data_IF_767652272515
#
_entry.id   IF_767652272515
#
_cell.length_a   1.000
_cell.length_b   1.000
_cell.length_c   1.000
_cell.angle_alpha   90.00
_cell.angle_beta   90.00
_cell.angle_gamma   90.00
#
_symmetry.space_group_name_H-M   'P 1'
#
loop_
_entity.id
_entity.type
_entity.pdbx_description
1 polymer ?
#
# COMPACT_ATOMS: atom_id res chain seq x y z
N UNK A 1 29.37 -14.66 8.62
CA UNK A 1 29.35 -13.46 9.26
C UNK A 1 30.07 -12.40 8.13
N UNK A 2 30.07 -11.54 7.72
CA UNK A 2 30.85 -10.43 7.18
C UNK A 2 32.13 -10.11 7.24
N UNK A 3 33.40 -10.44 6.41
CA UNK A 3 34.46 -10.04 6.57
C UNK A 3 35.21 -8.70 5.98
N UNK A 4 35.94 -7.75 6.41
CA UNK A 4 36.51 -6.85 5.83
C UNK A 4 37.79 -7.17 4.67
N UNK A 5 38.28 -6.26 4.31
CA UNK A 5 39.08 -6.80 3.25
C UNK A 5 40.70 -7.47 4.13
N UNK A 6 40.66 -6.64 5.15
CA UNK A 6 42.10 -7.48 6.23
C UNK A 6 41.60 -8.64 6.70
N UNK A 7 40.43 -9.37 6.12
CA UNK A 7 40.01 -10.73 7.06
C UNK A 7 39.87 -10.84 8.56
N UNK A 8 39.69 -9.94 9.13
CA UNK A 8 39.04 -9.79 10.51
C UNK A 8 37.52 -9.32 10.15
N UNK A 9 36.61 -9.70 11.46
CA UNK A 9 35.47 -9.99 11.38
C UNK A 9 34.50 -7.93 11.53
N UNK A 10 33.59 -8.05 10.29
CA UNK A 10 32.95 -7.17 10.36
C UNK A 10 32.08 -6.74 11.67
N UNK A 11 31.84 -5.88 12.53
CA UNK A 11 31.67 -5.22 13.84
C UNK A 11 30.70 -4.59 13.45
N UNK A 12 29.88 -4.51 12.41
CA UNK A 12 28.62 -3.42 11.70
C UNK A 12 27.71 -4.49 11.77
N UNK A 13 26.18 -4.38 12.24
CA UNK A 13 25.45 -5.13 12.61
C UNK A 13 24.56 -5.12 11.03
N UNK A 14 24.20 -6.69 11.05
CA UNK A 14 23.32 -6.89 9.75
C UNK A 14 21.97 -5.87 9.40
N UNK A 15 21.21 -5.72 8.41
CA UNK A 15 20.08 -5.12 8.13
C UNK A 15 19.59 -5.62 8.52
N UNK A 16 18.25 -5.22 8.95
CA UNK A 16 16.94 -5.99 9.44
C UNK A 16 16.50 -7.20 8.24
N UNK A 17 16.57 -8.22 8.81
CA UNK A 17 16.46 -9.81 7.98
C UNK A 17 17.50 -10.24 7.28
N UNK A 18 18.58 -9.48 7.38
CA UNK A 18 19.99 -10.25 5.84
C UNK A 18 20.86 -10.61 7.34
N UNK A 19 21.75 -11.50 6.76
CA UNK A 19 22.93 -12.20 7.23
C UNK A 19 24.60 -11.00 7.43
N UNK A 20 23.99 -10.02 6.63
CA UNK A 20 25.22 -9.19 5.97
C UNK A 20 24.69 -7.29 6.41
N UNK A 21 25.74 -6.78 6.78
CA UNK A 21 25.65 -5.57 6.87
C UNK A 21 25.63 -4.68 5.57
N UNK A 22 25.30 -3.20 5.49
CA UNK A 22 24.70 -2.38 4.49
C UNK A 22 26.27 -2.55 3.93
N UNK A 23 27.25 -2.23 4.39
CA UNK A 23 28.60 -2.18 4.34
C UNK A 23 28.88 -3.61 3.41
N UNK A 24 28.71 -4.48 3.59
CA UNK A 24 29.74 -5.83 3.36
C UNK A 24 28.09 -6.31 2.30
N UNK A 25 27.31 -6.00 1.66
CA UNK A 25 26.13 -6.14 0.64
C UNK A 25 25.09 -6.10 1.24
N UNK A 26 24.65 -6.00 1.88
CA UNK A 26 23.63 -5.60 2.98
C UNK A 26 22.32 -4.71 2.34
N UNK A 27 22.89 -3.87 1.40
CA UNK A 27 22.32 -2.79 0.65
C UNK A 27 22.11 -2.99 -0.58
N UNK A 28 22.35 -3.98 -1.00
CA UNK A 28 22.28 -4.89 -2.51
C UNK A 28 20.76 -5.18 -2.67
N UNK A 29 20.34 -4.61 -3.82
CA UNK A 29 18.89 -4.38 -4.04
C UNK A 29 18.57 -5.97 -4.35
N UNK A 30 18.68 -6.72 -4.39
CA UNK A 30 18.51 -8.76 -4.32
C UNK A 30 18.56 -9.22 -2.67
N UNK A 31 19.49 -8.62 -2.37
CA UNK A 31 19.59 -9.08 -0.72
C UNK A 31 18.57 -8.55 0.65
N UNK A 32 18.27 -6.95 -0.10
CA UNK A 32 16.90 -6.40 0.55
C UNK A 32 15.85 -7.17 0.05
N UNK A 33 15.57 -7.28 -1.03
CA UNK A 33 14.46 -7.93 -1.77
C UNK A 33 14.13 -9.72 -0.89
N UNK A 34 15.14 -10.44 -0.66
CA UNK A 34 15.02 -11.69 -0.29
C UNK A 34 15.15 -11.24 1.62
N UNK A 35 15.64 -10.59 1.97
CA UNK A 35 15.43 -9.66 3.04
C UNK A 35 14.25 -9.65 3.91
N UNK A 36 13.18 -8.89 2.55
CA UNK A 36 11.63 -8.27 3.10
C UNK A 36 11.03 -9.82 2.65
N UNK A 37 11.13 -10.95 1.80
CA UNK A 37 10.42 -11.65 1.74
C UNK A 37 10.75 -12.96 3.15
N UNK A 38 12.03 -12.96 2.94
CA UNK A 38 11.94 -13.67 4.87
C UNK A 38 11.17 -12.98 5.76
N UNK A 39 11.32 -11.55 6.10
CA UNK A 39 10.37 -10.84 7.40
C UNK A 39 8.92 -11.34 6.75
N UNK A 40 8.18 -11.56 5.58
CA UNK A 40 7.25 -11.86 5.28
C UNK A 40 6.83 -12.91 5.87
N UNK A 41 7.71 -14.20 5.38
CA UNK A 41 7.17 -15.51 5.59
C UNK A 41 7.18 -15.83 7.28
N UNK A 42 8.07 -14.52 7.56
CA UNK A 42 8.36 -14.78 9.57
C UNK A 42 7.04 -14.00 10.01
N UNK A 43 6.07 -13.16 9.61
CA UNK A 43 4.93 -12.68 10.09
C UNK A 43 3.86 -13.49 10.26
N UNK A 44 3.74 -14.25 9.59
CA UNK A 44 2.72 -15.48 10.07
C UNK A 44 2.94 -15.73 11.08
N UNK A 45 4.32 -16.25 11.74
CA UNK A 45 4.94 -17.30 12.62
C UNK A 45 4.64 -16.01 14.09
N UNK A 46 5.02 -14.71 13.95
CA UNK A 46 4.64 -13.56 14.59
C UNK A 46 3.23 -13.79 14.94
N UNK A 47 2.02 -13.41 13.82
CA UNK A 47 0.74 -13.54 14.36
C UNK A 47 0.51 -14.98 15.13
N UNK A 48 0.62 -15.95 14.78
CA UNK A 48 0.37 -17.19 15.63
C UNK A 48 1.20 -17.11 17.00
N UNK A 49 2.11 -16.55 17.40
CA UNK A 49 2.87 -16.09 18.34
C UNK A 49 1.72 -15.46 19.17
N UNK A 50 1.59 -13.97 18.86
CA UNK A 50 0.50 -13.26 19.30
C UNK A 50 -0.41 -13.68 19.89
N UNK A 51 -1.53 -14.72 19.22
CA UNK A 51 -2.56 -14.90 19.05
C UNK A 51 -2.19 -16.10 20.46
N UNK A 52 -0.92 -16.75 20.72
CA UNK A 52 -1.01 -18.06 22.20
C UNK A 52 -0.74 -16.48 22.87
N UNK A 53 0.18 -15.90 23.02
CA UNK A 53 -0.39 -14.90 23.55
C UNK A 53 -1.49 -14.25 24.73
N UNK A 54 -1.95 -13.86 23.25
CA UNK A 54 -3.36 -13.62 23.76
C UNK A 54 -4.72 -14.88 24.45
N UNK A 55 -4.29 -16.42 24.49
CA UNK A 55 -4.92 -17.26 25.32
C UNK A 55 -3.96 -17.64 26.09
N UNK A 56 -2.93 -17.40 26.49
CA UNK A 56 -2.45 -17.63 27.82
C UNK A 56 -2.92 -16.99 28.95
N UNK A 57 -3.38 -17.71 29.71
CA UNK A 57 -4.20 -16.80 30.91
C UNK A 57 -2.85 -17.06 32.09
N UNK A 58 -2.03 -16.88 32.11
CA UNK A 58 -0.89 -16.53 32.78
C UNK A 58 -0.05 -14.97 32.04
N UNK A 59 -0.17 -14.55 31.32
CA UNK A 59 0.02 -13.13 30.94
C UNK A 59 -0.71 -12.17 31.14
N UNK A 60 -0.33 -10.87 32.01
CA UNK A 60 -1.03 -9.96 32.26
C UNK A 60 -1.97 -9.09 31.54
N UNK A 61 -3.04 -9.07 32.08
CA UNK A 61 -4.27 -8.64 31.38
C UNK A 61 -4.05 -7.30 30.68
N UNK A 62 -3.25 -6.46 30.91
CA UNK A 62 -3.32 -5.26 30.61
C UNK A 62 -2.09 -5.77 28.81
N UNK A 63 -1.05 -6.26 28.69
CA UNK A 63 -0.30 -7.04 27.92
C UNK A 63 -1.65 -7.74 26.74
N UNK A 64 -2.51 -8.58 27.04
CA UNK A 64 -3.21 -9.00 26.07
C UNK A 64 -4.02 -8.05 25.29
N UNK A 65 -4.75 -7.03 26.78
CA UNK A 65 -5.40 -6.22 25.97
C UNK A 65 -4.62 -5.11 25.01
N UNK A 66 -3.34 -4.99 24.58
CA UNK A 66 -2.14 -4.27 24.09
C UNK A 66 -2.15 -5.32 22.56
N UNK A 67 -2.08 -6.13 22.52
CA UNK A 67 -1.77 -7.57 21.62
C UNK A 67 -3.14 -7.14 20.77
N UNK A 68 -4.30 -6.97 21.61
CA UNK A 68 -5.78 -7.06 20.83
C UNK A 68 -5.77 -6.07 19.97
N UNK A 69 -5.31 -4.53 20.90
CA UNK A 69 -5.32 -3.64 20.00
C UNK A 69 -4.26 -3.12 18.61
N UNK A 70 -3.20 -4.06 18.56
CA UNK A 70 -2.47 -4.18 17.71
C UNK A 70 -3.30 -5.12 16.78
N UNK A 71 -3.58 -5.70 16.82
CA UNK A 71 -4.36 -6.60 15.79
C UNK A 71 -5.42 -6.03 14.98
N UNK A 72 -6.32 -5.83 15.95
CA UNK A 72 -7.33 -4.39 15.19
C UNK A 72 -6.87 -3.81 14.53
N UNK A 73 -5.95 -3.05 15.00
CA UNK A 73 -5.28 -1.75 13.80
C UNK A 73 -4.87 -2.07 12.67
N UNK A 74 -4.23 -3.42 12.80
CA UNK A 74 -3.19 -3.86 11.74
C UNK A 74 -4.54 -4.41 10.53
N UNK A 75 -5.94 -4.63 11.13
CA UNK A 75 -6.82 -5.11 10.38
C UNK A 75 -7.78 -4.14 9.86
N UNK A 76 -7.34 -2.94 10.48
CA UNK A 76 -7.49 -1.71 9.74
C UNK A 76 -9.32 -1.69 10.05
N UNK A 77 -10.01 -2.07 11.63
CA UNK A 77 -11.24 -2.40 11.88
C UNK A 77 -11.18 -1.03 12.84
N UNK A 78 -10.43 -0.06 12.69
CA UNK A 78 -10.57 1.29 13.40
C UNK A 78 -11.60 1.88 12.80
N UNK A 79 -13.37 2.10 13.29
CA UNK A 79 -14.24 2.51 12.82
C UNK A 79 -14.14 3.89 12.96
N UNK A 80 -13.42 4.88 12.85
CA UNK A 80 -13.41 6.47 12.11
C UNK A 80 -13.02 6.87 11.23
N UNK A 81 -13.58 6.29 10.02
CA UNK A 81 -13.21 7.11 8.87
C UNK A 81 -13.31 8.39 8.54
N UNK A 82 -12.81 9.20 9.31
CA UNK A 82 -12.48 10.71 8.79
C UNK A 82 -12.77 11.10 7.49
N UNK A 83 -13.77 10.94 6.67
CA UNK A 83 -13.42 11.64 5.68
C UNK A 83 -13.81 12.82 5.53
N UNK A 84 -12.83 13.56 5.51
CA UNK A 84 -12.17 14.91 5.35
C UNK A 84 -12.80 15.13 3.49
N UNK A 85 -14.08 15.48 3.29
CA UNK A 85 -15.20 16.19 1.69
C UNK A 85 -14.08 17.31 1.90
N UNK A 86 -13.54 17.99 0.86
CA UNK A 86 -13.00 18.92 0.11
C UNK A 86 -14.31 18.95 -0.76
N UNK A 87 -14.94 20.39 -0.33
CA UNK A 87 -16.25 20.71 -1.50
C UNK A 87 -15.72 21.36 -2.40
N UNK A 88 -14.88 21.34 -3.33
CA UNK A 88 -14.43 21.70 -4.75
C UNK A 88 -15.44 23.34 -4.91
N UNK A 89 -14.74 24.23 -5.02
CA UNK A 89 -15.34 25.62 -5.05
C UNK A 89 -16.84 25.76 -6.47
N UNK A 90 -16.85 25.03 -7.33
CA UNK A 90 -17.59 24.78 -8.40
C UNK A 90 -18.90 24.38 -7.92
N UNK A 91 -19.06 23.71 -6.56
CA UNK A 91 -19.80 23.28 -5.63
C UNK A 91 -20.67 24.50 -4.83
N UNK A 92 -19.76 25.13 -4.51
CA UNK A 92 -20.04 26.24 -3.85
C UNK A 92 -20.98 27.21 -4.42
N UNK A 93 -20.08 27.37 -5.58
CA UNK A 93 -21.07 28.09 -6.94
C UNK A 93 -22.39 27.63 -6.54
N UNK A 94 -22.66 26.44 -7.31
CA UNK A 94 -24.08 25.64 -7.13
C UNK A 94 -25.09 25.92 -6.08
N UNK A 95 -24.57 26.10 -4.86
CA UNK A 95 -25.20 26.06 -3.79
C UNK A 95 -26.04 27.90 -3.41
N UNK A 96 -25.54 28.80 -4.34
CA UNK A 96 -26.03 30.43 -4.99
C UNK A 96 -26.73 29.80 -5.56
N UNK A 97 -27.28 29.07 -6.68
CA UNK A 97 -27.74 28.72 -8.16
C UNK A 97 -29.28 27.93 -7.96
N UNK A 98 -29.26 26.76 -6.56
CA UNK A 98 -30.33 26.18 -6.62
C UNK A 98 -31.28 27.65 -5.77
N UNK A 99 -32.10 27.53 -6.55
CA UNK A 99 -33.29 28.60 -6.80
C UNK A 99 -34.19 27.73 -5.59
N UNK A 100 -34.30 28.70 -4.13
CA UNK A 100 -35.37 28.29 -3.34
C UNK A 100 -36.23 28.77 -3.50
N UNK A 101 -37.13 28.09 -4.78
CA UNK A 101 -38.68 28.28 -5.08
C UNK A 101 -39.05 28.75 -4.25
N UNK A 102 -39.68 30.15 -4.17
CA UNK A 102 -40.98 30.38 -3.37
C UNK A 102 -41.76 29.76 -3.35
N UNK A 103 -42.54 28.75 -2.22
CA UNK A 103 -43.61 28.68 -1.92
C UNK A 103 -44.46 29.87 -0.96
N UNK A 104 -44.44 30.97 -1.98
CA UNK A 104 -45.33 31.61 -1.65
C UNK A 104 -46.80 31.85 -2.17
N UNK A 105 -47.66 31.58 -1.31
CA UNK A 105 -48.95 31.62 -1.16
C UNK A 105 -50.04 32.18 -2.15
N UNK A 106 -49.56 31.31 -3.46
CA UNK A 106 -50.71 31.44 -4.19
C UNK A 106 -50.61 30.47 -5.08
N UNK A 107 -52.00 29.07 -4.65
CA UNK A 107 -51.84 27.77 -5.58
C UNK A 107 -52.54 28.40 -7.29
N UNK A 108 -50.98 28.88 -7.68
CA UNK A 108 -51.44 28.61 -9.65
C UNK A 108 -51.58 26.95 -9.36
N UNK A 109 -52.84 26.72 -10.04
CA UNK A 109 -53.25 25.36 -9.99
C UNK A 109 -52.07 24.33 -10.76
N UNK A 110 -50.73 24.20 -9.99
CA UNK A 110 -50.35 22.86 -10.13
C UNK A 110 -51.69 22.34 -10.09
N UNK A 111 -51.81 21.39 -11.15
CA UNK A 111 -52.48 19.95 -11.08
C UNK A 111 -52.04 19.26 -9.87
N UNK A 112 -52.87 18.95 -9.16
CA UNK A 112 -52.21 18.18 -8.22
C UNK A 112 -51.21 16.51 -9.24
N UNK A 113 -50.38 16.67 -9.43
CA UNK A 113 -49.50 15.31 -9.67
C UNK A 113 -50.10 14.20 -8.44
N UNK A 114 -51.04 14.12 -8.15
CA UNK A 114 -51.34 13.53 -7.32
C UNK A 114 -52.68 12.91 -8.30
N UNK A 115 -52.85 12.22 -9.10
CA UNK A 115 -53.91 11.63 -9.62
C UNK A 115 -53.02 10.46 -10.59
N UNK A 116 -52.55 9.54 -10.45
CA UNK A 116 -51.88 8.46 -11.06
C UNK A 116 -51.34 7.85 -10.54
N UNK A 117 -50.00 7.67 -9.59
CA UNK A 117 -49.37 6.91 -8.85
C UNK A 117 -49.93 6.89 -7.35
N UNK A 118 -50.61 5.97 -6.72
CA UNK A 118 -51.08 5.41 -5.83
C UNK A 118 -49.18 5.35 -5.65
N UNK A 119 -48.84 5.82 -4.13
CA UNK A 119 -47.87 5.27 -3.47
C UNK A 119 -47.87 3.72 -3.86
N UNK A 120 -46.80 3.17 -4.62
CA UNK A 120 -46.62 1.90 -5.10
C UNK A 120 -45.81 1.35 -3.18
N UNK A 121 -47.56 1.37 -2.66
CA UNK A 121 -47.60 0.25 -1.63
C UNK A 121 -47.49 -0.72 -1.98
N UNK A 122 -46.17 -1.36 -2.08
CA UNK A 122 -45.34 -2.12 -2.04
C UNK A 122 -45.94 -2.85 -0.62
N UNK A 123 -47.28 -4.04 -1.26
CA UNK A 123 -47.83 -4.83 -0.09
C UNK A 123 -46.65 -5.70 0.24
N UNK A 124 -45.59 -5.49 1.14
CA UNK A 124 -44.40 -6.62 1.91
C UNK A 124 -45.07 -7.10 2.80
N UNK A 125 -45.82 -8.65 2.21
CA UNK A 125 -46.64 -9.93 2.88
C UNK A 125 -45.47 -9.78 3.98
N UNK A 126 -45.99 -9.64 5.31
CA UNK A 126 -44.89 -10.38 6.53
C UNK A 126 -45.69 -11.46 6.27
N UNK A 127 -44.11 -12.27 5.81
CA UNK A 127 -43.68 -13.51 6.28
C UNK A 127 -43.57 -13.59 7.54
N UNK A 128 -44.15 -14.84 8.61
CA UNK A 128 -43.71 -15.09 9.26
C UNK A 128 -42.30 -15.79 9.79
N UNK A 129 -41.24 -15.20 10.52
CA UNK A 129 -40.04 -15.95 10.79
C UNK A 129 -40.07 -17.13 10.30
N UNK A 130 -41.37 -18.17 10.92
CA UNK A 130 -41.25 -19.42 10.76
C UNK A 130 -41.45 -19.68 9.05
N UNK A 131 -41.93 -19.42 8.45
CA UNK A 131 -41.87 -19.42 7.24
C UNK A 131 -40.94 -19.56 6.35
N UNK A 132 -40.34 -18.40 6.65
CA UNK A 132 -38.74 -17.62 5.82
C UNK A 132 -37.77 -18.46 6.32
N UNK A 133 -37.69 -19.06 7.54
CA UNK A 133 -37.22 -20.24 8.00
C UNK A 133 -37.38 -21.85 7.34
N UNK A 134 -38.26 -21.62 6.79
CA UNK A 134 -39.72 -23.42 5.99
C UNK A 134 -38.65 -22.68 4.52
N UNK A 135 -39.13 -21.70 3.82
CA UNK A 135 -38.65 -21.46 2.66
C UNK A 135 -36.84 -21.45 2.47
N UNK A 136 -36.37 -20.73 3.25
CA UNK A 136 -34.69 -20.85 3.30
C UNK A 136 -34.41 -22.58 3.52
N UNK A 137 -35.01 -23.36 4.35
CA UNK A 137 -34.62 -24.55 4.19
C UNK A 137 -34.93 -25.19 3.26
N UNK A 138 -36.21 -25.20 2.25
CA UNK A 138 -36.07 -25.45 0.97
C UNK A 138 -35.48 -25.19 0.00
N UNK A 139 -34.92 -23.73 -0.20
CA UNK A 139 -34.07 -23.86 -1.14
C UNK A 139 -32.56 -23.90 -0.43
N UNK A 140 -32.18 -24.33 0.65
CA UNK A 140 -30.96 -24.90 1.25
C UNK A 140 -30.60 -26.67 0.75
N UNK A 141 -32.37 -26.96 1.24
CA UNK A 141 -32.31 -28.46 0.70
C UNK A 141 -32.53 -28.77 -1.41
N UNK A 142 -32.75 -27.44 -1.84
CA UNK A 142 -32.81 -27.71 -3.31
C UNK A 142 -31.22 -27.12 -3.96
N UNK A 143 -30.64 -26.82 -3.49
CA UNK A 143 -29.27 -26.37 -3.37
C UNK A 143 -27.97 -28.04 -3.51
N UNK A 144 -28.81 -28.24 -2.21
CA UNK A 144 -28.25 -29.56 -1.75
C UNK A 144 -28.62 -30.81 -2.65
N UNK A 145 -29.90 -30.59 -3.33
CA UNK A 145 -29.96 -32.06 -4.21
C UNK A 145 -30.10 -31.53 -5.73
N UNK A 146 -29.60 -30.41 -6.12
CA UNK A 146 -28.77 -30.60 -7.38
C UNK A 146 -27.83 -31.04 -7.31
N UNK A 147 -27.34 -32.02 -8.28
CA UNK A 147 -26.66 -32.86 -8.37
C UNK A 147 -25.02 -32.00 -9.07
N UNK A 148 -24.71 -31.18 -8.42
CA UNK A 148 -23.34 -30.66 -8.78
C UNK A 148 -22.88 -31.80 -9.67
N UNK A 149 -22.69 -31.36 -10.77
CA UNK A 149 -22.12 -32.17 -12.25
C UNK A 149 -20.70 -31.27 -12.43
N UNK A 150 -20.92 -29.94 -12.19
CA UNK A 150 -19.83 -29.24 -12.18
C UNK A 150 -19.28 -29.74 -10.97
N UNK A 151 -17.87 -30.90 -11.37
CA UNK A 151 -16.48 -30.88 -10.70
C UNK A 151 -15.85 -29.80 -10.87
N UNK A 152 -16.22 -28.39 -10.38
CA UNK A 152 -15.35 -27.13 -10.02
C UNK A 152 -14.02 -27.64 -9.58
N UNK A 153 -13.68 -28.68 -9.04
CA UNK A 153 -12.41 -29.33 -8.66
C UNK A 153 -11.62 -30.09 -9.66
N UNK A 154 -11.20 -30.26 -10.85
CA UNK A 154 -10.44 -30.22 -11.88
C UNK A 154 -9.94 -29.44 -12.98
N UNK A 155 -10.94 -28.96 -13.25
CA UNK A 155 -10.69 -27.03 -14.33
C UNK A 155 -10.07 -25.77 -13.69
N UNK A 156 -10.02 -25.73 -12.61
CA UNK A 156 -9.48 -24.44 -11.93
C UNK A 156 -8.01 -25.50 -11.56
N UNK A 157 -7.49 -26.28 -11.12
CA UNK A 157 -6.69 -26.96 -10.16
C UNK A 157 -5.45 -26.75 -10.97
N UNK A 158 -5.33 -27.57 -12.14
CA UNK A 158 -3.92 -27.60 -13.36
C UNK A 158 -4.64 -27.96 -14.40
N UNK A 159 -4.19 -26.99 -15.43
CA UNK A 159 -4.71 -27.00 -16.68
C UNK A 159 -3.60 -28.50 -17.01
N UNK A 160 -4.07 -29.46 -17.78
CA UNK A 160 -3.71 -30.88 -18.44
C UNK A 160 -2.55 -30.83 -19.19
N UNK A 161 -2.29 -29.33 -19.40
CA UNK A 161 -1.08 -29.41 -19.73
C UNK A 161 -0.14 -28.84 -18.92
N UNK A 162 0.92 -29.36 -18.03
CA UNK A 162 2.21 -29.22 -17.55
C UNK A 162 2.86 -28.11 -18.42
N UNK A 163 2.72 -27.46 -17.51
CA UNK A 163 3.78 -25.80 -18.17
C UNK A 163 4.41 -25.82 -18.96
N UNK A 164 4.66 -25.78 -20.18
CA UNK A 164 5.89 -26.49 -20.77
C UNK A 164 6.97 -25.71 -20.54
N UNK A 165 8.34 -26.42 -20.33
CA UNK A 165 9.17 -26.02 -19.75
C UNK A 165 9.55 -24.74 -20.16
N UNK A 166 9.43 -23.55 -20.09
CA UNK A 166 9.88 -22.51 -20.61
C UNK A 166 10.99 -22.78 -21.63
N UNK A 167 11.43 -22.32 -23.02
CA UNK A 167 11.90 -22.58 -23.45
C UNK A 167 13.57 -21.99 -22.70
N UNK A 168 13.83 -22.98 -22.68
CA UNK A 168 15.57 -22.92 -21.73
C UNK A 168 15.87 -21.80 -22.44
N UNK A 169 16.30 -20.22 -22.20
CA UNK A 169 16.72 -19.51 -22.72
C UNK A 169 18.23 -20.00 -22.40
N UNK A 170 18.83 -20.50 -23.57
CA UNK A 170 20.13 -20.70 -23.37
C UNK A 170 20.87 -19.33 -22.88
N UNK A 171 21.90 -19.50 -22.00
CA UNK A 171 22.14 -18.09 -21.00
C UNK A 171 22.39 -17.25 -22.34
N UNK A 172 22.07 -16.09 -22.57
CA UNK A 172 22.68 -15.66 -23.95
C UNK A 172 24.37 -15.64 -24.03
N UNK A 173 24.42 -16.29 -25.13
CA UNK A 173 25.74 -16.13 -25.06
C UNK A 173 26.24 -14.59 -25.00
N UNK A 174 26.78 -14.12 -23.95
CA UNK A 174 26.98 -12.61 -24.07
C UNK A 174 27.91 -12.12 -25.20
N UNK A 175 26.93 -11.86 -26.61
CA UNK A 175 27.15 -11.07 -27.42
C UNK A 175 27.76 -9.98 -27.09
N UNK A 176 29.58 -10.64 -27.27
CA UNK A 176 30.68 -9.85 -27.36
C UNK A 176 30.14 -8.44 -27.91
N UNK A 177 30.03 -7.45 -26.94
CA UNK A 177 29.31 -6.22 -27.28
C UNK A 177 30.52 -5.38 -27.98
N UNK A 178 30.47 -5.41 -29.90
CA UNK A 178 31.01 -4.93 -30.43
C UNK A 178 31.46 -3.04 -29.76
N UNK A 179 30.81 -2.92 -28.93
CA UNK A 179 30.91 -1.47 -28.34
C UNK A 179 30.79 -1.58 -27.05
N UNK A 180 32.07 -1.31 -26.59
CA UNK A 180 32.71 -0.86 -25.61
C UNK A 180 33.26 0.95 -26.47
N UNK A 181 32.62 1.15 -27.22
CA UNK A 181 33.08 2.62 -28.27
C UNK A 181 32.24 3.41 -26.93
N UNK A 182 33.13 3.93 -26.03
CA UNK A 182 32.67 5.03 -25.33
C UNK A 182 31.51 5.69 -26.27
N UNK A 183 30.38 6.34 -25.43
CA UNK A 183 29.08 7.02 -26.23
C UNK A 183 30.03 8.14 -26.49
N UNK A 184 29.56 8.39 -27.74
CA UNK A 184 29.90 9.92 -27.93
C UNK A 184 30.11 11.18 -27.27
N UNK A 185 30.99 11.57 -27.24
CA UNK A 185 31.27 12.80 -26.18
C UNK A 185 30.52 13.95 -26.99
N UNK A 186 29.32 14.12 -26.17
CA UNK A 186 28.83 15.12 -26.33
C UNK A 186 29.15 16.72 -25.74
N UNK A 187 29.31 17.14 -26.92
CA UNK A 187 30.04 18.58 -26.68
C UNK A 187 29.47 19.04 -25.34
N UNK A 188 30.58 19.50 -24.50
CA UNK A 188 30.47 20.13 -23.12
C UNK A 188 29.81 21.69 -24.03
N UNK A 189 28.98 22.01 -23.22
CA UNK A 189 29.14 23.50 -23.94
C UNK A 189 30.23 24.38 -23.22
N UNK A 190 31.00 24.90 -24.21
CA UNK A 190 32.38 25.89 -24.14
C UNK A 190 31.80 26.56 -22.79
N UNK A 191 32.67 26.28 -21.66
CA UNK A 191 32.15 27.20 -20.19
C UNK A 191 32.64 28.71 -20.83
N UNK A 192 32.11 29.33 -21.45
CA UNK A 192 32.53 30.68 -21.54
C UNK A 192 32.71 31.72 -20.65
N UNK A 193 34.06 31.84 -20.62
CA UNK A 193 34.54 32.25 -19.33
C UNK A 193 33.76 34.01 -19.71
N UNK A 194 32.54 34.00 -18.31
CA UNK A 194 32.06 35.26 -18.23
C UNK A 194 32.81 36.00 -18.40
N UNK A 195 33.41 36.81 -19.12
CA UNK A 195 33.92 38.35 -18.75
C UNK A 195 33.15 39.53 -17.62
N UNK A 196 34.61 40.47 -17.03
CA UNK A 196 33.25 41.43 -16.61
C UNK A 196 32.66 42.49 -17.03
N UNK A 197 33.01 42.67 -18.28
CA UNK A 197 32.13 43.46 -19.25
C UNK A 197 30.66 42.66 -19.97
N UNK A 198 30.80 41.28 -20.12
CA UNK A 198 29.49 40.26 -20.58
C UNK A 198 28.36 41.12 -19.56
N UNK A 199 26.90 41.36 -20.57
CA UNK A 199 25.87 41.71 -19.65
C UNK A 199 25.09 41.26 -19.12
N UNK A 200 25.10 39.38 -19.14
CA UNK A 200 25.13 38.50 -18.35
C UNK A 200 25.71 39.15 -16.92
N UNK A 201 26.90 39.12 -16.70
CA UNK A 201 27.62 39.28 -15.23
C UNK A 201 27.13 39.88 -14.32
N UNK A 202 25.64 40.44 -14.52
CA UNK A 202 25.46 40.85 -13.20
C UNK A 202 24.19 40.60 -13.16
N UNK A 203 23.25 39.54 -13.57
CA UNK A 203 22.31 38.91 -14.18
C UNK A 203 22.06 37.38 -12.71
N UNK A 204 23.74 37.30 -12.52
CA UNK A 204 22.92 36.13 -11.24
C UNK A 204 23.10 36.12 -10.02
N UNK A 205 21.86 36.09 -9.40
CA UNK A 205 21.90 36.50 -8.20
C UNK A 205 22.84 36.20 -7.10
N UNK A 206 23.81 37.44 -6.79
CA UNK A 206 24.76 36.96 -6.18
C UNK A 206 24.71 36.63 -4.56
N UNK A 207 23.65 35.79 -4.05
CA UNK A 207 23.13 35.27 -3.05
C UNK A 207 23.48 33.87 -2.85
N UNK A 208 24.97 33.63 -3.30
CA UNK A 208 25.21 32.60 -2.38
C UNK A 208 25.76 33.12 -0.79
N UNK A 209 24.83 32.58 -0.10
CA UNK A 209 25.29 32.90 1.86
C UNK A 209 25.80 31.38 1.80
N UNK A 210 26.87 31.36 2.34
CA UNK A 210 27.88 30.36 2.37
C UNK A 210 26.68 29.39 3.69
N UNK A 211 26.57 28.29 3.53
CA UNK A 211 25.77 27.34 4.41
C UNK A 211 26.51 27.24 5.51
N UNK A 212 26.63 27.69 7.10
CA UNK A 212 27.22 27.52 7.96
C UNK A 212 27.68 26.04 7.89
N UNK A 213 29.23 25.50 7.84
CA UNK A 213 29.14 23.96 8.20
C UNK A 213 28.03 23.32 9.34
N UNK A 214 27.61 22.52 9.13
CA UNK A 214 27.26 21.86 10.45
C UNK A 214 28.16 21.45 11.79
N UNK A 215 28.03 21.67 13.39
CA UNK A 215 28.81 21.84 13.92
C UNK A 215 28.76 19.68 13.56
N UNK A 216 30.51 19.66 14.10
CA UNK A 216 31.04 18.30 14.30
C UNK A 216 30.17 17.66 15.62
N UNK A 217 29.71 16.92 15.15
CA UNK A 217 29.52 16.33 17.08
C UNK A 217 30.26 15.73 17.35
N UNK A 218 30.58 16.35 18.91
CA UNK A 218 32.25 15.16 19.28
C UNK A 218 31.79 13.91 20.17
N UNK A 219 32.27 13.83 19.90
CA UNK A 219 32.25 12.35 20.05
C UNK A 219 32.54 12.04 21.88
N UNK A 220 31.34 11.99 22.31
CA UNK A 220 31.55 11.89 24.05
C UNK A 220 32.25 10.66 24.40
N UNK A 221 33.64 10.88 25.28
CA UNK A 221 34.14 9.69 25.64
C UNK A 221 33.44 9.21 26.63
N UNK A 222 33.00 8.36 27.03
CA UNK A 222 32.74 7.37 27.65
C UNK A 222 33.75 7.34 29.16
N UNK A 223 33.53 8.05 30.12
CA UNK A 223 34.33 7.50 31.41
C UNK A 223 33.63 6.11 31.94
N UNK A 224 34.74 5.42 32.04
CA UNK A 224 34.29 3.91 33.05
C UNK A 224 34.13 4.35 34.61
N UNK A 225 33.41 4.06 35.23
CA UNK A 225 33.89 4.02 36.38
C UNK A 225 33.96 2.80 36.91
#
# INVERSE_FOLDING_TARGET
MARKKDGSPCMKSPIKGAAVCRMHGGAAPQVQRKAAERIAHASDVAVMKLLALMQDPDVPKAVQAAVARDLLDRANVTGKTTIEVEVPLWQQILDGVVATVPTDGETAAMRPFAEGRDPLVIEAERVSDTERERELADELARYQAAPHDEDWSDDFAYGSESPRPAPVQEPATPMRNGADRPPPAHPVPERRRIEPDDPDYWQVPRTYTPTTPPPRRGRVAGRRR
#
